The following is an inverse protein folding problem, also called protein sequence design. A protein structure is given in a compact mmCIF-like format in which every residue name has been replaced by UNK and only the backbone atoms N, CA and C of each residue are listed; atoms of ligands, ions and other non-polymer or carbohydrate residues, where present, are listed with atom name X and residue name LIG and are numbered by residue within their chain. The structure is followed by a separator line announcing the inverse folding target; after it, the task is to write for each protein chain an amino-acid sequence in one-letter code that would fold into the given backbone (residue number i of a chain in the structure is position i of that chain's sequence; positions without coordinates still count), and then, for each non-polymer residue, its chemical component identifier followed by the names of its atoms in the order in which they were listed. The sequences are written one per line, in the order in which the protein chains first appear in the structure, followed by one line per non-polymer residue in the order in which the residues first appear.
data_IF_152194900978
#
_entry.id   IF_152194900978
#
_cell.length_a   1.000
_cell.length_b   1.000
_cell.length_c   1.000
_cell.angle_alpha   90.00
_cell.angle_beta   90.00
_cell.angle_gamma   90.00
#
_symmetry.space_group_name_H-M   'P 1'
#
loop_
_entity.id
_entity.type
_entity.pdbx_description
1 polymer ?
#
# COMPACT_ATOMS: atom_id res chain seq x y z
N UNK A 1 -34.36 31.18 -75.15
CA UNK A 1 -35.75 30.81 -76.33
C UNK A 1 -35.42 29.09 -75.56
N UNK A 2 -36.29 28.78 -75.74
CA UNK A 2 -36.91 26.82 -75.43
C UNK A 2 -37.00 26.43 -74.25
N UNK A 3 -38.11 26.95 -73.63
CA UNK A 3 -38.79 25.64 -72.42
C UNK A 3 -39.41 24.73 -73.08
N UNK A 4 -39.26 23.92 -72.03
CA UNK A 4 -39.59 22.62 -72.03
C UNK A 4 -40.77 21.49 -70.50
N UNK A 5 -41.22 21.63 -70.47
CA UNK A 5 -42.21 21.62 -69.39
C UNK A 5 -42.05 19.65 -69.00
N UNK A 6 -42.04 19.30 -68.03
CA UNK A 6 -42.87 18.52 -66.70
C UNK A 6 -43.38 17.57 -67.22
N UNK A 7 -43.41 16.30 -66.95
CA UNK A 7 -44.76 16.20 -65.95
C UNK A 7 -43.90 14.68 -64.31
N UNK A 8 -44.66 15.50 -63.72
CA UNK A 8 -44.47 14.59 -62.57
C UNK A 8 -44.94 12.57 -62.58
N UNK A 9 -44.86 11.76 -61.91
CA UNK A 9 -45.07 10.83 -61.74
C UNK A 9 -44.98 10.43 -60.13
N UNK A 10 -45.46 10.25 -59.31
CA UNK A 10 -45.48 9.87 -57.95
C UNK A 10 -45.63 8.61 -57.99
N UNK A 11 -44.75 7.88 -56.68
CA UNK A 11 -44.89 6.62 -56.17
C UNK A 11 -44.58 6.78 -54.73
N UNK A 12 -45.21 6.77 -54.01
CA UNK A 12 -45.21 6.15 -52.06
C UNK A 12 -44.63 5.15 -51.60
N UNK A 13 -43.93 5.03 -51.41
CA UNK A 13 -43.42 3.60 -50.93
C UNK A 13 -43.00 4.05 -49.46
N UNK A 14 -43.61 3.72 -48.25
CA UNK A 14 -43.24 3.19 -47.46
C UNK A 14 -42.56 2.27 -46.83
N UNK A 15 -41.52 2.80 -46.44
CA UNK A 15 -40.86 1.41 -46.00
C UNK A 15 -40.85 1.68 -44.37
N UNK A 16 -41.25 0.76 -44.11
CA UNK A 16 -41.00 0.24 -42.08
C UNK A 16 -39.85 0.06 -42.20
N UNK A 17 -39.16 0.90 -41.38
CA UNK A 17 -37.61 0.40 -40.27
C UNK A 17 -38.57 -0.11 -39.67
N UNK A 18 -38.05 -1.36 -39.42
CA UNK A 18 -38.18 -2.35 -38.43
C UNK A 18 -36.67 -2.18 -37.91
N UNK A 19 -36.72 -1.20 -36.50
CA UNK A 19 -35.85 -1.07 -35.61
C UNK A 19 -35.92 -2.56 -34.85
N UNK A 20 -34.88 -3.49 -35.23
CA UNK A 20 -34.32 -4.52 -34.73
C UNK A 20 -33.20 -3.54 -33.96
N UNK A 21 -33.67 -3.68 -32.32
CA UNK A 21 -33.07 -3.45 -31.25
C UNK A 21 -31.72 -4.49 -30.69
N UNK A 22 -30.55 -3.93 -31.65
CA UNK A 22 -29.54 -5.20 -31.01
C UNK A 22 -29.57 -5.01 -29.19
N UNK A 23 -30.47 -6.08 -29.02
CA UNK A 23 -29.84 -6.20 -27.42
C UNK A 23 -28.72 -7.16 -27.47
N UNK A 24 -27.52 -6.19 -27.21
CA UNK A 24 -26.34 -6.81 -26.59
C UNK A 24 -26.46 -8.21 -25.77
N UNK A 25 -26.20 -9.09 -26.02
CA UNK A 25 -26.07 -10.36 -24.61
C UNK A 25 -25.36 -9.82 -23.52
N UNK A 26 -25.79 -9.47 -22.57
CA UNK A 26 -25.31 -9.24 -20.99
C UNK A 26 -24.45 -10.26 -21.19
N UNK A 27 -22.87 -10.44 -21.71
CA UNK A 27 -22.01 -11.69 -21.49
C UNK A 27 -21.82 -11.73 -19.51
N UNK A 28 -22.73 -13.18 -20.00
CA UNK A 28 -22.71 -13.18 -18.90
C UNK A 28 -20.94 -13.71 -18.12
N UNK A 29 -20.12 -13.29 -17.38
CA UNK A 29 -19.08 -13.40 -16.94
C UNK A 29 -18.79 -14.82 -17.17
N UNK A 30 -17.66 -15.47 -17.91
CA UNK A 30 -17.06 -16.58 -17.44
C UNK A 30 -17.15 -17.23 -16.33
N UNK A 31 -17.02 -18.20 -15.75
CA UNK A 31 -16.82 -18.58 -14.51
C UNK A 31 -15.70 -18.26 -14.39
N UNK A 32 -15.01 -18.26 -13.26
CA UNK A 32 -13.54 -18.11 -13.12
C UNK A 32 -12.94 -19.28 -13.17
N UNK A 33 -11.57 -19.61 -13.48
CA UNK A 33 -10.79 -20.44 -13.31
C UNK A 33 -10.49 -20.86 -11.81
N UNK A 34 -10.69 -21.50 -11.48
CA UNK A 34 -10.50 -21.32 -9.87
C UNK A 34 -8.65 -22.58 -9.70
N UNK A 35 -8.36 -22.66 -10.77
CA UNK A 35 -6.60 -22.66 -10.88
C UNK A 35 -6.14 -21.46 -11.57
N UNK A 36 -6.98 -20.62 -11.74
CA UNK A 36 -6.41 -18.82 -12.38
C UNK A 36 -5.04 -18.82 -10.71
N UNK A 37 -3.96 -18.13 -11.44
CA UNK A 37 -2.71 -17.91 -10.37
C UNK A 37 -3.47 -16.77 -9.89
N UNK A 38 -3.02 -16.71 -8.57
CA UNK A 38 -3.35 -14.87 -7.66
C UNK A 38 -2.33 -14.41 -8.05
N UNK A 39 -2.59 -13.15 -8.57
CA UNK A 39 -1.70 -11.96 -8.64
C UNK A 39 -1.70 -10.54 -7.91
N UNK A 40 -0.56 -10.23 -7.58
CA UNK A 40 0.03 -9.42 -6.36
C UNK A 40 0.38 -8.42 -6.83
N UNK A 41 0.25 -7.02 -6.23
CA UNK A 41 1.28 -5.64 -6.61
C UNK A 41 1.56 -5.29 -4.63
N UNK A 42 3.07 -5.31 -4.80
CA UNK A 42 3.61 -5.04 -3.82
C UNK A 42 4.87 -4.13 -4.49
N UNK A 43 5.39 -3.35 -3.33
CA UNK A 43 6.70 -2.64 -3.43
C UNK A 43 7.83 -3.46 -3.60
N UNK A 44 8.90 -3.13 -3.91
CA UNK A 44 10.25 -3.58 -4.23
C UNK A 44 10.87 -3.82 -2.59
N UNK A 45 10.93 -5.12 -1.75
CA UNK A 45 11.34 -5.36 -0.73
C UNK A 45 12.62 -5.92 -0.48
N UNK A 46 13.46 -4.93 -0.38
CA UNK A 46 15.80 -5.71 -0.53
C UNK A 46 15.75 -5.85 -1.71
N UNK A 47 17.13 -5.11 -2.00
CA UNK A 47 18.05 -5.43 -3.41
C UNK A 47 19.35 -6.27 -2.96
N UNK A 48 19.07 -6.93 -1.57
CA UNK A 48 20.18 -8.27 -1.77
C UNK A 48 20.21 -9.25 -2.38
N UNK A 49 20.54 -9.47 -3.36
CA UNK A 49 20.56 -10.82 -4.36
C UNK A 49 20.63 -12.22 -3.53
N UNK A 50 21.33 -11.88 -2.52
CA UNK A 50 22.03 -13.00 -1.45
C UNK A 50 20.91 -13.15 -0.37
N UNK A 51 20.06 -12.62 0.02
CA UNK A 51 18.83 -12.79 0.71
C UNK A 51 18.03 -13.07 0.26
N UNK A 52 17.16 -14.23 0.98
CA UNK A 52 15.41 -14.13 0.60
C UNK A 52 14.68 -12.94 1.01
N UNK A 53 13.92 -13.26 -0.81
CA UNK A 53 13.27 -11.53 -0.28
C UNK A 53 11.89 -12.27 0.43
N UNK A 54 11.67 -11.30 1.24
CA UNK A 54 10.27 -11.52 1.94
C UNK A 54 8.94 -11.55 0.94
N UNK A 55 8.91 -10.51 0.14
CA UNK A 55 7.26 -11.17 -0.87
C UNK A 55 7.42 -12.50 -1.48
N UNK A 56 9.35 -13.00 -1.74
CA UNK A 56 8.98 -14.31 -2.34
C UNK A 56 8.59 -15.66 -1.55
N UNK A 57 9.09 -15.30 -0.56
CA UNK A 57 8.60 -16.11 0.71
C UNK A 57 7.36 -16.33 1.05
N UNK A 58 6.27 -14.94 1.02
CA UNK A 58 5.39 -15.10 0.88
C UNK A 58 4.37 -15.42 0.15
N UNK A 59 4.91 -15.24 -1.55
CA UNK A 59 4.10 -16.07 -2.35
C UNK A 59 4.27 -17.55 -2.22
N UNK A 60 5.58 -17.86 -1.89
CA UNK A 60 5.79 -19.44 -1.78
C UNK A 60 4.91 -20.11 -0.63
N UNK A 61 4.39 -19.45 0.18
CA UNK A 61 3.56 -20.19 1.94
C UNK A 61 2.34 -19.51 1.16
N UNK A 62 1.57 -18.87 0.29
CA UNK A 62 1.06 -18.75 -0.44
C UNK A 62 0.40 -19.84 -1.37
N UNK A 63 1.28 -20.10 -2.20
CA UNK A 63 1.01 -21.05 -2.74
C UNK A 63 1.05 -22.48 -2.26
N UNK A 64 1.51 -22.97 -1.17
CA UNK A 64 1.12 -23.63 -0.75
C UNK A 64 -0.05 -23.78 0.13
N UNK A 65 -0.39 -22.91 0.47
CA UNK A 65 -1.31 -22.80 1.22
C UNK A 65 -2.95 -23.16 0.52
N UNK A 66 -2.76 -22.67 -0.63
CA UNK A 66 -4.09 -22.38 -1.62
C UNK A 66 -4.31 -23.38 -2.31
N UNK A 67 -3.20 -23.66 -3.17
CA UNK A 67 -2.52 -24.93 -4.45
C UNK A 67 -2.34 -24.28 -5.27
N UNK A 68 -2.55 -23.11 -5.48
CA UNK A 68 -2.37 -21.85 -6.64
C UNK A 68 -0.90 -21.12 -7.07
N UNK A 69 -0.72 -21.34 -8.20
CA UNK A 69 0.63 -20.00 -8.21
C UNK A 69 0.38 -18.86 -8.20
N UNK A 70 1.10 -18.36 -7.84
CA UNK A 70 1.17 -16.54 -7.19
C UNK A 70 2.10 -16.11 -8.35
N UNK A 71 1.60 -15.22 -8.53
CA UNK A 71 2.46 -13.87 -9.80
C UNK A 71 2.60 -12.71 -8.99
N UNK A 72 4.10 -12.39 -8.79
CA UNK A 72 4.23 -10.48 -8.56
C UNK A 72 4.65 -10.31 -9.30
N UNK A 73 4.28 -8.29 -9.22
CA UNK A 73 4.42 -7.71 -9.60
C UNK A 73 4.76 -6.37 -8.99
N UNK A 74 5.81 -5.89 -8.88
CA UNK A 74 6.36 -4.71 -8.33
C UNK A 74 6.24 -3.80 -9.11
N UNK A 75 5.51 -2.75 -8.46
CA UNK A 75 5.40 -1.23 -8.62
C UNK A 75 6.30 -0.57 -8.00
N UNK A 76 6.52 0.91 -7.81
CA UNK A 76 7.56 1.99 -7.27
C UNK A 76 6.59 2.35 -6.11
N UNK A 77 5.32 2.50 -5.60
CA UNK A 77 5.15 3.47 -4.60
C UNK A 77 3.52 2.49 -4.13
N UNK A 78 3.02 3.09 -3.46
CA UNK A 78 1.93 2.42 -2.54
C UNK A 78 0.43 3.17 -3.46
N UNK A 79 0.20 4.27 -4.23
CA UNK A 79 -0.43 4.48 -5.27
C UNK A 79 -0.55 3.81 -6.04
N UNK A 80 0.72 2.86 -6.62
CA UNK A 80 0.43 2.31 -7.69
C UNK A 80 0.62 0.74 -7.41
N UNK A 81 0.39 -0.14 -6.50
CA UNK A 81 0.04 -0.87 -5.79
C UNK A 81 -1.95 -1.19 -5.44
N UNK A 82 -2.55 0.36 -5.45
CA UNK A 82 -4.10 0.63 -5.30
C UNK A 82 -4.44 0.96 -6.28
N UNK A 83 -3.71 1.65 -8.00
CA UNK A 83 -4.08 1.60 -9.05
C UNK A 83 -4.35 0.08 -9.22
N UNK A 84 -2.81 -1.07 -9.05
CA UNK A 84 -3.29 -2.16 -10.12
C UNK A 84 -4.14 -2.79 -9.74
N UNK A 85 -4.48 -3.01 -8.55
CA UNK A 85 -5.56 -3.84 -7.97
C UNK A 85 -7.30 -3.00 -8.14
N UNK A 86 -7.36 -1.91 -8.04
CA UNK A 86 -8.60 -0.89 -8.82
C UNK A 86 -9.04 -1.25 -10.22
N UNK A 87 -7.58 -1.46 -11.21
CA UNK A 87 -7.88 -1.79 -12.30
C UNK A 87 -7.86 -2.75 -13.02
N UNK A 88 -8.05 -4.17 -12.07
CA UNK A 88 -8.19 -5.09 -12.07
C UNK A 88 -6.96 -5.95 -12.53
N UNK A 89 -5.63 -4.95 -12.55
CA UNK A 89 -4.25 -5.61 -13.19
C UNK A 89 -3.79 -7.11 -12.44
N UNK A 90 -4.11 -6.79 -10.53
CA UNK A 90 -3.85 -8.22 -9.78
C UNK A 90 -4.97 -7.70 -8.79
N UNK A 91 -4.80 -9.37 -8.37
CA UNK A 91 -6.36 -9.72 -7.25
C UNK A 91 -6.04 -9.22 -6.06
N UNK A 92 -4.75 -8.45 -5.39
CA UNK A 92 -4.26 -8.45 -4.42
C UNK A 92 -3.28 -8.24 -4.27
N UNK A 93 -2.45 -6.72 -2.81
CA UNK A 93 -1.59 -6.34 -2.47
C UNK A 93 -1.64 -6.16 -0.95
N UNK A 94 -0.40 -6.23 -0.43
CA UNK A 94 -0.22 -5.95 0.43
C UNK A 94 0.30 -4.33 1.34
N UNK A 95 -0.41 -4.27 2.22
CA UNK A 95 0.06 -2.84 2.11
C UNK A 95 0.14 -2.35 4.15
N UNK A 96 0.95 -1.01 4.27
CA UNK A 96 0.52 -1.10 5.53
C UNK A 96 -0.16 -0.11 6.12
N UNK A 97 -0.74 -0.13 7.42
CA UNK A 97 -2.27 0.68 7.63
C UNK A 97 -2.60 1.64 7.15
N UNK A 98 -1.82 2.91 6.86
CA UNK A 98 -1.66 4.14 6.25
C UNK A 98 -2.64 4.18 5.19
N UNK A 99 -1.74 3.34 3.98
CA UNK A 99 -2.36 3.42 2.43
C UNK A 99 -3.46 2.45 2.24
N UNK A 100 -3.57 1.73 3.24
CA UNK A 100 -4.40 0.66 3.11
C UNK A 100 -6.06 1.43 3.23
N UNK A 101 -6.07 2.25 4.41
CA UNK A 101 -7.08 3.34 5.26
C UNK A 101 -7.10 4.19 3.76
N UNK A 102 -6.68 4.92 3.38
CA UNK A 102 -6.38 5.82 2.00
C UNK A 102 -7.51 4.80 0.87
N UNK A 103 -6.80 3.74 0.68
CA UNK A 103 -7.49 2.36 -0.57
C UNK A 103 -8.77 2.52 -0.44
N UNK A 104 -9.38 1.84 0.82
CA UNK A 104 -10.96 1.57 1.09
C UNK A 104 -11.59 2.72 1.50
N UNK A 105 -11.09 3.84 1.57
CA UNK A 105 -11.88 5.12 1.76
C UNK A 105 -12.40 5.92 0.74
N UNK A 106 -11.77 5.34 -0.42
CA UNK A 106 -12.20 5.19 -2.01
C UNK A 106 -13.42 4.64 -2.30
N UNK A 107 -13.62 3.73 -1.70
CA UNK A 107 -14.71 2.82 -1.89
C UNK A 107 -14.33 1.98 -3.16
N UNK A 108 -13.35 1.58 -3.81
CA UNK A 108 -12.74 1.14 -5.39
C UNK A 108 -12.23 -0.30 -5.00
N UNK A 109 -11.52 -0.58 -3.82
CA UNK A 109 -10.53 -1.76 -3.36
C UNK A 109 -11.83 -2.37 -2.27
N UNK A 110 -11.26 -3.63 -1.81
CA UNK A 110 -11.78 -4.13 -0.44
C UNK A 110 -10.28 -4.57 0.12
N UNK A 111 -11.55 -4.40 1.65
CA UNK A 111 -9.73 -4.97 2.34
C UNK A 111 -10.51 -6.68 2.73
N UNK A 112 -9.54 -7.26 2.64
CA UNK A 112 -9.72 -8.99 2.34
C UNK A 112 -9.36 -9.25 4.26
N UNK A 113 -8.21 -8.61 4.64
CA UNK A 113 -7.79 -9.18 5.92
C UNK A 113 -6.77 -7.70 6.38
N UNK A 114 -7.36 -7.53 7.88
CA UNK A 114 -6.42 -6.35 8.52
C UNK A 114 -5.48 -6.84 9.57
N UNK A 115 -4.52 -6.56 9.77
CA UNK A 115 -3.53 -7.02 10.70
C UNK A 115 -3.82 -6.14 12.06
N UNK A 116 -4.38 -6.26 13.52
CA UNK A 116 -4.37 -5.48 14.16
C UNK A 116 -2.84 -5.71 14.55
N UNK A 117 -2.74 -3.76 14.95
CA UNK A 117 -1.98 -3.02 15.43
C UNK A 117 -1.37 -3.54 17.17
N UNK A 118 -0.32 -3.63 17.70
CA UNK A 118 0.09 -3.54 19.49
C UNK A 118 0.24 -2.22 19.79
N UNK A 119 0.52 -2.39 21.21
CA UNK A 119 0.57 -0.85 21.71
C UNK A 119 1.94 -0.42 21.84
N UNK A 120 3.05 -0.74 20.73
CA UNK A 120 4.21 -0.50 20.71
C UNK A 120 4.07 0.61 19.82
N UNK A 121 4.95 1.79 19.95
CA UNK A 121 5.73 2.79 18.79
C UNK A 121 5.61 1.97 17.32
N UNK A 122 5.16 2.63 16.62
CA UNK A 122 5.34 2.13 15.02
C UNK A 122 6.67 2.83 14.51
N UNK A 123 6.81 3.90 14.73
CA UNK A 123 8.04 4.98 14.07
C UNK A 123 9.26 5.47 15.06
N UNK A 124 10.55 5.31 14.49
CA UNK A 124 11.14 6.38 15.01
C UNK A 124 12.37 6.64 14.22
N UNK A 125 12.98 7.91 14.26
CA UNK A 125 13.91 8.73 13.25
C UNK A 125 15.47 8.70 13.57
N UNK A 126 15.89 7.60 12.41
CA UNK A 126 17.46 7.47 13.62
C UNK A 126 17.97 8.40 13.04
N UNK A 127 18.97 8.85 13.65
CA UNK A 127 20.16 9.69 13.20
C UNK A 127 22.11 8.98 13.53
N UNK A 128 23.23 9.93 12.96
CA UNK A 128 23.99 9.47 13.74
C UNK A 128 24.02 9.45 14.63
N UNK A 129 25.35 8.35 15.30
CA UNK A 129 26.01 9.17 16.67
C UNK A 129 26.62 9.95 17.16
N UNK A 130 27.38 10.19 15.71
CA UNK A 130 27.39 11.75 16.56
C UNK A 130 26.84 13.07 15.69
N UNK A 131 25.16 12.73 15.53
CA UNK A 131 24.50 14.05 15.21
C UNK A 131 24.02 14.91 16.68
N UNK A 132 24.04 15.99 16.30
CA UNK A 132 24.22 16.89 17.81
C UNK A 132 22.24 16.63 17.95
N UNK A 133 21.28 16.16 17.12
CA UNK A 133 20.32 15.93 17.62
C UNK A 133 19.75 14.98 18.41
N UNK A 134 19.43 15.12 19.33
CA UNK A 134 19.83 14.46 20.85
C UNK A 134 17.89 13.99 20.86
N UNK A 135 16.93 14.99 20.67
CA UNK A 135 15.38 15.01 20.90
C UNK A 135 14.65 15.63 19.73
N UNK A 136 13.56 15.11 19.88
CA UNK A 136 11.81 15.77 18.95
C UNK A 136 12.54 17.17 18.54
N UNK A 137 12.33 17.64 19.33
CA UNK A 137 12.57 19.64 18.85
C UNK A 137 13.72 20.40 18.97
N UNK A 138 15.08 18.88 18.59
CA UNK A 138 16.39 19.16 17.66
C UNK A 138 15.83 19.08 16.26
N UNK A 139 14.73 18.89 15.46
CA UNK A 139 14.54 18.81 14.07
C UNK A 139 14.50 19.93 13.85
N UNK A 140 14.03 21.02 14.62
CA UNK A 140 14.24 22.53 14.10
C UNK A 140 15.02 22.87 12.99
N UNK A 141 14.98 23.19 11.82
CA UNK A 141 15.44 23.02 10.55
C UNK A 141 16.26 22.20 10.34
N UNK A 142 16.27 21.46 10.25
CA UNK A 142 16.70 19.85 9.76
C UNK A 142 16.25 19.32 8.54
N UNK A 143 16.68 18.83 7.71
CA UNK A 143 16.41 17.94 6.57
C UNK A 143 16.45 16.50 7.05
N UNK A 144 14.80 15.92 6.83
CA UNK A 144 14.70 14.68 7.76
C UNK A 144 14.09 13.99 6.18
N UNK A 145 15.16 12.44 5.93
CA UNK A 145 14.19 11.79 4.92
C UNK A 145 13.35 11.08 5.55
N UNK A 146 12.23 10.93 4.71
CA UNK A 146 11.07 9.60 4.74
C UNK A 146 11.01 8.72 3.84
N UNK A 147 10.47 7.90 3.97
CA UNK A 147 10.37 6.53 2.62
C UNK A 147 9.56 7.36 1.55
N UNK A 148 7.78 6.10 1.40
CA UNK A 148 7.22 6.38 0.53
C UNK A 148 5.95 7.76 0.84
N UNK A 149 5.80 8.33 -0.17
CA UNK A 149 4.59 9.51 0.67
C UNK A 149 3.07 8.82 1.04
N UNK A 150 3.27 7.10 0.98
CA UNK A 150 1.48 6.94 1.36
C UNK A 150 2.33 6.24 2.66
N UNK A 151 3.63 5.78 3.17
CA UNK A 151 3.78 5.21 4.15
C UNK A 151 3.62 5.32 5.37
N UNK A 152 3.27 4.33 6.14
CA UNK A 152 2.86 4.62 7.80
C UNK A 152 3.57 5.16 8.18
N UNK A 153 4.94 4.02 8.45
CA UNK A 153 5.61 4.43 9.54
C UNK A 153 6.88 4.99 8.96
N UNK A 154 7.03 5.30 7.77
CA UNK A 154 8.32 5.93 6.99
C UNK A 154 7.95 7.36 6.32
N UNK A 155 6.65 7.61 7.06
CA UNK A 155 5.99 8.83 6.53
C UNK A 155 4.37 9.32 7.89
N UNK A 156 3.69 9.15 7.76
CA UNK A 156 2.67 9.07 8.23
C UNK A 156 3.16 9.45 9.96
N UNK A 157 3.26 8.28 10.51
CA UNK A 157 3.47 8.35 11.62
C UNK A 157 4.64 9.27 12.38
N UNK A 158 5.45 9.21 12.05
CA UNK A 158 7.09 10.33 12.16
C UNK A 158 6.37 12.17 11.69
N UNK A 159 5.26 12.02 10.91
CA UNK A 159 5.14 13.83 10.71
C UNK A 159 4.30 13.93 12.36
N UNK A 160 3.40 12.99 12.15
CA UNK A 160 2.55 12.80 13.75
C UNK A 160 3.15 13.40 14.94
N UNK A 161 4.30 12.23 15.41
CA UNK A 161 5.09 12.53 16.28
C UNK A 161 6.05 13.72 16.38
N UNK A 162 6.23 14.43 15.44
CA UNK A 162 6.89 15.72 14.74
C UNK A 162 6.07 16.35 15.36
N UNK A 163 4.62 16.85 14.87
CA UNK A 163 3.81 18.08 14.96
C UNK A 163 3.32 17.74 16.59
N UNK A 164 3.38 16.83 16.96
CA UNK A 164 3.07 16.73 18.49
C UNK A 164 3.83 17.13 19.41
N UNK A 165 4.96 17.27 18.76
CA UNK A 165 6.56 18.21 19.01
C UNK A 165 6.41 19.40 18.76
N UNK A 166 5.40 19.82 18.03
CA UNK A 166 4.99 21.60 17.83
C UNK A 166 5.92 21.71 16.44
N UNK A 167 6.21 21.01 15.57
CA UNK A 167 7.14 21.02 14.55
C UNK A 167 6.61 20.61 13.29
N UNK A 168 6.42 21.54 12.67
CA UNK A 168 5.92 21.77 11.11
C UNK A 168 6.35 21.69 9.97
N UNK A 169 6.03 20.31 9.05
CA UNK A 169 7.14 20.17 8.05
C UNK A 169 6.81 21.23 7.17
N UNK A 170 7.91 21.63 6.40
CA UNK A 170 7.93 22.83 5.56
C UNK A 170 8.19 23.88 6.13
N UNK A 171 8.06 24.12 7.35
CA UNK A 171 8.08 25.14 8.12
C UNK A 171 9.30 25.23 9.10
N UNK A 172 9.03 24.45 9.60
CA UNK A 172 10.43 23.81 10.91
C UNK A 172 11.65 23.05 10.59
N UNK A 173 11.32 22.10 9.95
CA UNK A 173 11.97 20.96 8.80
C UNK A 173 11.91 20.87 7.34
N UNK A 174 12.75 20.38 6.71
CA UNK A 174 12.51 19.97 5.23
C UNK A 174 12.45 18.49 5.56
N UNK A 175 11.69 18.28 4.37
CA UNK A 175 10.95 16.94 4.28
C UNK A 175 11.66 16.46 3.09
N UNK A 176 12.63 15.53 2.71
CA UNK A 176 12.72 14.39 1.43
C UNK A 176 12.15 13.44 1.43
N UNK A 177 11.71 12.41 0.29
CA UNK A 177 11.20 11.62 0.28
C UNK A 177 11.80 10.67 -0.59
N UNK A 178 12.62 9.38 -0.22
CA UNK A 178 13.65 8.75 -0.86
C UNK A 178 12.85 7.37 -1.64
N UNK A 179 11.91 7.64 -1.50
CA UNK A 179 11.08 6.24 -2.17
C UNK A 179 11.14 4.94 -1.14
N UNK A 180 11.35 4.88 -0.27
CA UNK A 180 11.63 3.74 0.46
C UNK A 180 12.25 3.64 2.22
N UNK A 181 12.42 3.28 2.62
CA UNK A 181 13.18 2.90 3.67
C UNK A 181 14.75 2.72 3.91
N UNK A 182 15.44 1.95 2.40
CA UNK A 182 16.43 1.82 2.10
C UNK A 182 17.34 2.85 1.53
N UNK A 183 16.18 3.65 0.72
CA UNK A 183 16.55 5.25 0.04
C UNK A 183 16.78 5.97 1.39
N UNK A 184 16.42 6.48 2.38
CA UNK A 184 16.06 7.10 3.59
C UNK A 184 17.78 6.85 4.58
N UNK A 185 17.96 5.23 4.56
CA UNK A 185 19.26 5.01 5.14
C UNK A 185 20.31 5.84 4.41
N UNK A 186 20.45 5.56 2.98
CA UNK A 186 20.80 5.67 2.02
C UNK A 186 21.54 6.97 2.11
N UNK A 187 20.61 7.81 2.00
CA UNK A 187 20.66 9.58 2.02
C UNK A 187 21.40 10.05 3.71
N UNK A 188 20.80 9.11 5.15
CA UNK A 188 21.60 9.75 6.13
C UNK A 188 22.87 9.02 5.94
N UNK A 189 23.36 7.83 5.73
CA UNK A 189 24.85 7.15 5.16
C UNK A 189 25.53 8.23 4.49
N UNK A 190 25.25 8.94 3.50
CA UNK A 190 25.33 9.76 2.63
C UNK A 190 25.77 11.22 2.90
N UNK A 191 25.22 11.51 4.44
CA UNK A 191 25.35 12.82 5.14
C UNK A 191 24.22 13.90 4.23
N UNK A 192 23.55 13.42 2.96
CA UNK A 192 22.55 14.07 2.52
C UNK A 192 21.11 14.65 3.24
N UNK A 193 21.00 14.33 4.30
CA UNK A 193 19.77 14.65 5.29
C UNK A 193 20.47 13.85 6.62
N UNK A 194 19.21 15.00 7.96
CA UNK A 194 20.01 15.13 9.13
C UNK A 194 19.39 13.76 9.48
N UNK A 195 18.32 13.23 9.44
CA UNK A 195 17.87 12.19 9.97
C UNK A 195 16.93 11.44 8.88
N UNK A 196 16.54 9.81 9.18
CA UNK A 196 16.06 9.24 8.21
C UNK A 196 14.84 8.60 9.30
N UNK A 197 13.52 8.63 9.36
CA UNK A 197 12.16 8.17 9.63
C UNK A 197 11.85 7.19 9.16
N UNK A 198 11.57 5.82 10.05
CA UNK A 198 11.61 4.27 9.84
C UNK A 198 10.45 3.61 10.51
N UNK A 199 10.41 2.45 10.34
CA UNK A 199 9.80 1.62 11.13
C UNK A 199 10.21 1.49 12.08
N UNK A 200 10.32 1.38 14.02
CA UNK A 200 11.21 0.66 14.70
C UNK A 200 11.26 -0.59 14.58
N UNK A 201 10.82 -1.89 13.58
CA UNK A 201 10.72 -2.92 13.50
C UNK A 201 12.16 -2.94 12.42
N UNK A 202 11.94 -2.34 11.93
CA UNK A 202 13.39 -2.54 10.91
C UNK A 202 14.97 -2.11 11.50
N UNK A 203 14.68 -1.50 12.54
CA UNK A 203 15.91 -1.35 13.25
C UNK A 203 16.86 -2.37 14.20
N UNK A 204 16.01 -3.43 14.53
CA UNK A 204 15.76 -4.67 15.10
C UNK A 204 16.40 -6.16 14.23
N UNK A 205 15.91 -5.57 12.81
CA UNK A 205 16.01 -6.89 11.90
C UNK A 205 17.67 -6.84 11.62
N UNK A 206 18.47 -5.79 11.56
CA UNK A 206 20.32 -5.20 11.29
C UNK A 206 19.98 -5.82 9.77
N UNK A 207 21.67 -5.90 8.93
CA UNK A 207 21.41 -5.84 7.74
C UNK A 207 21.07 -7.04 6.97
N UNK A 208 20.61 -7.26 5.63
CA UNK A 208 20.47 -6.16 5.14
C UNK A 208 19.62 -4.87 5.32
N UNK A 209 18.51 -5.32 5.90
CA UNK A 209 17.49 -4.32 5.69
C UNK A 209 17.77 -2.66 7.00
N UNK A 210 18.56 -2.79 7.40
CA UNK A 210 19.30 -1.76 8.48
C UNK A 210 20.60 -1.59 8.37
N UNK A 211 21.18 -0.78 7.76
CA UNK A 211 22.70 -0.42 7.59
C UNK A 211 23.91 -0.31 8.51
N UNK A 212 23.00 -0.10 9.47
CA UNK A 212 24.20 0.53 10.66
C UNK A 212 24.32 -0.48 11.92
N UNK A 213 25.35 -0.30 11.99
CA UNK A 213 26.07 -1.42 13.35
C UNK A 213 25.84 -0.76 14.36
N UNK A 214 25.84 -1.14 15.76
CA UNK A 214 25.83 -0.82 16.98
C UNK A 214 26.57 -0.15 17.39
N UNK A 215 26.41 1.38 17.45
CA UNK A 215 27.08 2.25 17.98
C UNK A 215 27.24 3.29 17.47
N UNK A 216 26.69 2.90 15.70
CA UNK A 216 26.90 3.83 14.35
C UNK A 216 25.62 4.86 14.49
N UNK A 217 23.98 4.66 14.91
CA UNK A 217 23.02 5.38 15.35
C UNK A 217 22.18 5.00 16.71
N UNK A 218 21.59 6.12 16.58
CA UNK A 218 20.49 5.99 17.91
C UNK A 218 18.89 6.71 17.11
N UNK A 219 17.98 6.16 17.67
CA UNK A 219 16.67 6.54 17.61
C UNK A 219 16.49 7.81 18.28
N UNK A 220 15.51 8.54 17.42
CA UNK A 220 15.28 10.20 18.32
C UNK A 220 13.65 9.55 18.37
N UNK A 221 12.74 9.97 19.41
CA UNK A 221 11.50 9.68 19.48
C UNK A 221 11.07 8.49 18.79
N UNK A 222 9.67 8.50 19.48
CA UNK A 222 8.97 7.07 18.91
C UNK A 222 7.78 7.58 18.44
N UNK A 223 6.85 6.64 17.59
CA UNK A 223 5.39 7.61 17.46
C UNK A 223 4.30 7.05 18.40
N UNK A 224 3.04 7.20 18.54
CA UNK A 224 2.27 6.06 19.08
C UNK A 224 2.56 4.92 18.34
N UNK A 225 1.37 4.30 18.59
CA UNK A 225 1.04 2.81 17.77
C UNK A 225 -0.24 3.00 17.09
N UNK A 226 0.12 1.88 16.38
CA UNK A 226 -1.45 2.02 14.91
C UNK A 226 -2.33 1.13 15.94
N UNK A 227 -3.91 1.27 15.35
CA UNK A 227 -4.84 0.16 15.61
C UNK A 227 -4.62 -1.15 14.37
N UNK A 228 -4.27 -0.44 12.85
CA UNK A 228 -4.17 -1.37 12.22
C UNK A 228 -2.50 -1.48 11.34
N UNK A 229 -1.88 -2.07 11.82
CA UNK A 229 -0.39 -1.59 11.24
C UNK A 229 -0.17 -2.40 9.64
N UNK A 230 -1.41 -3.05 9.20
CA UNK A 230 -1.44 -3.37 7.41
C UNK A 230 -2.37 -4.76 7.62
N UNK A 231 -2.87 -4.28 5.61
CA UNK A 231 -3.90 -5.20 5.31
C UNK A 231 -3.85 -5.72 3.78
N UNK A 232 -4.14 -6.91 3.65
CA UNK A 232 -4.34 -6.96 1.98
C UNK A 232 -5.57 -6.84 1.55
N UNK A 233 -5.16 -5.92 0.76
CA UNK A 233 -6.44 -5.30 -0.06
C UNK A 233 -7.03 -6.65 -1.61
N UNK A 234 -7.86 -6.54 -1.57
CA UNK A 234 -8.53 -7.09 -3.55
C UNK A 234 -9.08 -6.08 -3.97
N UNK A 235 -9.06 -6.50 -5.37
CA UNK A 235 -10.18 -5.80 -6.24
C UNK A 235 -11.53 -6.39 -5.90
N UNK A 236 -12.57 -5.80 -6.38
CA UNK A 236 -13.52 -5.72 -6.40
C UNK A 236 -14.54 -6.76 -6.78
N UNK A 237 -13.83 -6.93 -7.95
CA UNK A 237 -14.31 -7.89 -8.61
C UNK A 237 -14.40 -9.32 -8.35
N UNK A 238 -13.25 -9.75 -7.05
CA UNK A 238 -13.30 -10.91 -7.26
C UNK A 238 -14.40 -12.00 -6.40
N UNK A 239 -14.71 -12.88 -7.67
CA UNK A 239 -15.52 -13.70 -6.88
C UNK A 239 -15.45 -14.33 -5.46
N UNK A 240 -16.76 -14.69 -5.12
CA UNK A 240 -17.05 -15.13 -3.33
C UNK A 240 -15.55 -16.77 -3.22
N UNK A 241 -15.50 -17.37 -4.03
CA UNK A 241 -14.76 -18.56 -4.33
C UNK A 241 -13.43 -18.34 -4.00
N UNK A 242 -12.98 -17.24 -4.93
CA UNK A 242 -11.66 -16.94 -5.11
C UNK A 242 -11.18 -15.77 -3.65
N UNK A 243 -11.76 -15.49 -3.67
CA UNK A 243 -12.19 -14.47 -2.12
C UNK A 243 -11.74 -14.71 -1.04
N UNK A 244 -12.32 -16.01 -0.63
CA UNK A 244 -12.43 -17.10 0.70
C UNK A 244 -10.99 -17.25 0.39
N UNK A 245 -10.38 -18.47 -0.55
CA UNK A 245 -9.50 -18.95 -0.41
C UNK A 245 -8.08 -17.95 -0.25
N UNK A 246 -8.37 -16.96 -1.01
CA UNK A 246 -7.50 -16.04 -0.45
C UNK A 246 -7.06 -15.79 1.05
N UNK A 247 -8.10 -15.24 1.38
CA UNK A 247 -8.36 -15.46 3.39
C UNK A 247 -8.07 -16.05 3.88
N UNK A 248 -8.28 -17.43 3.78
CA UNK A 248 -7.60 -18.37 4.18
C UNK A 248 -6.18 -19.18 4.09
N UNK A 249 -6.14 -18.59 3.07
CA UNK A 249 -4.65 -18.68 2.61
C UNK A 249 -3.48 -17.81 3.16
N UNK A 250 -4.41 -16.27 3.40
CA UNK A 250 -3.35 -15.00 4.40
C UNK A 250 -3.38 -15.62 5.78
N UNK A 251 -4.61 -16.21 6.59
CA UNK A 251 -4.39 -16.54 7.74
C UNK A 251 -3.66 -17.76 8.24
N UNK A 252 -3.28 -18.73 6.91
CA UNK A 252 -2.08 -19.81 7.05
C UNK A 252 -0.49 -19.22 6.94
N UNK A 253 -0.37 -18.22 5.70
CA UNK A 253 0.50 -17.62 5.70
C UNK A 253 1.38 -17.07 7.05
N UNK A 254 0.29 -15.92 7.89
CA UNK A 254 0.54 -15.40 8.77
C UNK A 254 0.32 -15.85 10.19
N UNK A 255 0.52 -16.87 10.28
CA UNK A 255 0.71 -17.71 11.36
C UNK A 255 2.26 -17.50 11.80
N UNK A 256 2.29 -17.78 13.31
CA UNK A 256 3.30 -17.45 14.44
C UNK A 256 4.55 -18.19 13.94
N UNK A 257 4.59 -19.53 13.32
CA UNK A 257 5.26 -19.87 12.89
C UNK A 257 5.81 -19.57 11.73
N UNK A 258 5.47 -18.96 10.89
CA UNK A 258 6.61 -18.35 9.67
C UNK A 258 7.00 -17.30 9.75
N UNK A 259 6.64 -16.32 11.28
CA UNK A 259 7.02 -15.09 11.49
C UNK A 259 8.45 -14.53 11.09
N UNK A 260 9.48 -15.92 11.50
CA UNK A 260 10.82 -15.80 10.85
C UNK A 260 11.03 -15.33 9.82
N UNK A 261 10.36 -16.89 8.81
CA UNK A 261 10.39 -16.28 7.35
C UNK A 261 9.85 -15.66 7.06
N UNK A 262 9.13 -14.61 7.05
CA UNK A 262 8.54 -13.54 6.18
C UNK A 262 9.39 -12.58 6.83
N UNK A 263 9.94 -12.38 7.06
CA UNK A 263 11.02 -11.16 7.52
C UNK A 263 10.26 -9.87 7.73
N UNK A 264 10.46 -8.86 7.00
CA UNK A 264 9.95 -7.31 6.65
C UNK A 264 8.21 -7.65 7.31
N UNK A 265 7.41 -8.58 6.40
CA UNK A 265 6.10 -9.02 7.15
C UNK A 265 5.95 -10.01 8.21
N UNK A 266 6.95 -10.55 8.90
CA UNK A 266 7.04 -11.07 9.70
C UNK A 266 5.84 -10.29 11.24
N UNK A 267 5.80 -9.46 10.94
CA UNK A 267 5.16 -8.38 12.74
C UNK A 267 3.54 -8.97 12.24
N UNK A 268 3.28 -8.69 10.72
CA UNK A 268 1.72 -9.32 10.51
C UNK A 268 1.51 -10.61 11.11
N UNK A 269 2.40 -11.88 11.49
CA UNK A 269 2.30 -13.09 11.51
C UNK A 269 1.71 -13.58 13.19
N UNK A 270 2.35 -12.30 13.68
CA UNK A 270 2.15 -12.24 15.31
C UNK A 270 0.67 -11.62 16.01
N UNK A 271 0.33 -10.84 14.39
CA UNK A 271 -0.81 -9.86 15.18
C UNK A 271 -2.00 -10.72 14.45
N UNK A 272 -3.24 -10.28 15.73
CA UNK A 272 -4.85 -10.85 15.18
C UNK A 272 -5.49 -10.19 14.01
N UNK A 273 -5.50 -10.44 13.19
CA UNK A 273 -6.48 -11.12 12.25
C UNK A 273 -7.88 -10.36 12.20
N UNK A 274 -8.10 -9.44 11.26
CA UNK A 274 -9.36 -9.48 11.40
C UNK A 274 -9.81 -9.42 9.46
N UNK A 275 -11.07 -10.67 9.36
CA UNK A 275 -11.55 -10.93 8.31
C UNK A 275 -12.45 -9.90 7.28
N UNK A 276 -12.75 -9.38 6.58
CA UNK A 276 -13.44 -8.25 5.48
C UNK A 276 -13.93 -6.99 7.04
N UNK A 277 -12.65 -6.53 7.15
CA UNK A 277 -12.89 -5.73 8.04
C UNK A 277 -13.40 -4.19 7.36
N UNK A 278 -14.54 -3.89 7.62
CA UNK A 278 -15.26 -2.13 7.24
C UNK A 278 -14.34 -1.08 7.63
N UNK A 279 -15.12 -0.09 6.75
CA UNK A 279 -13.96 0.92 6.65
C UNK A 279 -13.88 1.72 8.31
N UNK A 280 -14.93 1.57 9.27
CA UNK A 280 -14.65 1.90 10.47
C UNK A 280 -13.42 1.14 11.30
N UNK A 281 -12.69 0.33 10.31
CA UNK A 281 -11.69 -0.27 11.16
C UNK A 281 -10.12 0.42 10.91
N UNK A 282 -10.73 1.21 9.79
CA UNK A 282 -9.28 2.19 9.68
C UNK A 282 -9.57 3.79 9.96
N UNK A 283 -10.88 4.09 10.54
CA UNK A 283 -11.64 5.71 10.82
C UNK A 283 -10.65 6.25 12.13
N UNK A 284 -9.77 5.99 12.63
CA UNK A 284 -8.38 5.94 13.53
C UNK A 284 -7.00 7.20 12.37
N UNK A 285 -7.11 6.49 11.68
CA UNK A 285 -5.95 7.31 10.64
C UNK A 285 -6.57 8.58 10.14
N UNK A 286 -7.20 9.19 10.39
CA UNK A 286 -8.24 10.31 9.78
C UNK A 286 -7.31 11.44 10.60
N UNK A 287 -7.23 11.42 11.81
CA UNK A 287 -6.41 12.46 12.32
C UNK A 287 -5.19 12.81 12.18
N UNK A 288 -4.39 11.76 11.80
CA UNK A 288 -2.90 11.59 11.62
C UNK A 288 -2.70 11.99 10.11
N UNK A 289 -3.73 11.59 9.25
CA UNK A 289 -3.61 12.33 7.96
C UNK A 289 -4.03 13.62 7.90
N UNK A 290 -5.01 14.26 8.70
CA UNK A 290 -4.85 15.64 8.87
C UNK A 290 -3.90 16.69 8.97
N UNK A 291 -2.96 15.66 10.15
CA UNK A 291 -1.82 16.94 10.45
C UNK A 291 -0.41 16.24 9.31
N UNK A 292 -0.66 15.61 8.40
CA UNK A 292 0.34 15.25 7.31
C UNK A 292 -0.24 16.13 5.75
N UNK A 293 -1.13 16.88 6.16
CA UNK A 293 -2.18 17.59 5.38
C UNK A 293 -2.56 17.18 3.88
N UNK A 294 -3.01 15.53 4.76
CA UNK A 294 -3.70 15.06 3.62
C UNK A 294 -5.88 14.61 4.27
N UNK A 295 -6.23 15.20 3.35
CA UNK A 295 -7.54 14.51 3.44
C UNK A 295 -7.75 13.21 2.95
N UNK A 296 -8.22 12.14 3.58
CA UNK A 296 -8.80 11.01 2.98
C UNK A 296 -9.40 11.15 1.90
N UNK A 297 -10.46 12.20 1.85
CA UNK A 297 -11.21 12.28 0.48
C UNK A 297 -10.52 12.45 -0.50
N UNK A 298 -9.37 13.06 -0.89
CA UNK A 298 -8.42 13.68 -1.71
C UNK A 298 -7.57 12.89 -2.74
N UNK A 299 -7.71 11.91 -2.42
CA UNK A 299 -7.31 10.53 -2.71
C UNK A 299 -8.87 9.66 -4.37
N UNK A 300 -9.55 10.55 -4.26
CA UNK A 300 -10.42 10.21 -5.31
C UNK A 300 -10.15 10.18 -6.59
#
# INVERSE_FOLDING_TARGET
MRRFTLPAVGLLGLAALALTGCQSPTAEAAPADPNAPITIATLPVGDDPTAENPIEVFAELLEESTGRDVEITDVPDYLSVVEAIRADHVDIGIMSGFPSALAVNTGEVDALVAFQGDDKPVSTCVVLNDSPIETVEDFEGKTVAFADQASSSGYFMPVYMLHEAGLEQGTDYEAIFAGGHEGSFAALEQGQVDAACTAVMLTELGAPMFPFADGEWRGVGESPAMDIQGAVLGRQSLDDETRKVIQDGIAEVFSPENAEALGAYGSFAAAEQTVDPDGSSFASFAEIAAVAGVELEDLK
#
